data_IF_655333902890
#
_entry.id   IF_655333902890
#
_cell.length_a   1.000
_cell.length_b   1.000
_cell.length_c   1.000
_cell.angle_alpha   90.00
_cell.angle_beta   90.00
_cell.angle_gamma   90.00
#
_symmetry.space_group_name_H-M   'P 1'
#
loop_
_entity.id
_entity.type
_entity.pdbx_description
1 polymer ?
#
# COMPACT_ATOMS: atom_id res chain seq x y z
N UNK A 1 61.23 2.81 -8.00
CA UNK A 1 62.63 2.62 -7.11
C UNK A 1 63.62 2.69 -8.04
N UNK A 2 64.59 3.28 -7.49
CA UNK A 2 65.79 3.53 -8.64
C UNK A 2 66.63 1.96 -8.79
N UNK A 3 67.52 1.32 -9.89
CA UNK A 3 68.67 0.45 -9.62
C UNK A 3 69.66 1.46 -10.36
N UNK A 4 71.03 1.03 -9.88
CA UNK A 4 72.26 1.99 -10.50
C UNK A 4 72.45 1.20 -11.39
N UNK A 5 72.80 1.75 -12.26
CA UNK A 5 73.91 2.07 -13.37
C UNK A 5 75.57 1.25 -12.67
N UNK A 6 75.74 -0.05 -13.22
CA UNK A 6 77.13 -0.01 -12.74
C UNK A 6 77.39 -1.22 -14.31
N UNK A 7 77.83 -0.63 -15.95
CA UNK A 7 78.08 -1.22 -16.53
C UNK A 7 79.31 0.29 -17.28
N UNK A 8 80.05 1.07 -16.89
CA UNK A 8 81.17 1.54 -17.84
C UNK A 8 82.14 0.93 -18.77
N UNK A 9 81.75 0.97 -20.04
CA UNK A 9 82.56 0.21 -20.70
C UNK A 9 83.31 1.30 -20.59
N UNK A 10 85.10 0.58 -20.92
CA UNK A 10 86.21 1.47 -21.33
C UNK A 10 86.12 1.79 -22.32
N UNK A 11 86.04 2.82 -23.15
CA UNK A 11 86.76 3.67 -24.29
C UNK A 11 87.31 2.83 -24.89
N UNK A 12 87.54 2.75 -26.50
CA UNK A 12 88.12 2.20 -27.77
C UNK A 12 89.10 3.44 -27.91
N UNK A 13 90.06 3.68 -26.87
CA UNK A 13 91.43 4.46 -27.45
C UNK A 13 92.04 4.03 -28.60
N UNK A 14 92.08 4.29 -29.96
CA UNK A 14 92.72 4.23 -30.97
C UNK A 14 94.37 4.79 -30.24
N UNK A 15 95.17 3.77 -29.89
CA UNK A 15 96.49 3.87 -29.28
C UNK A 15 96.95 3.68 -31.32
N UNK A 16 97.59 4.92 -31.64
CA UNK A 16 98.37 4.95 -33.08
C UNK A 16 99.77 4.43 -32.71
N UNK A 17 100.43 3.73 -33.34
CA UNK A 17 101.35 3.60 -33.69
C UNK A 17 102.73 4.70 -33.58
N UNK A 18 103.33 4.13 -32.74
CA UNK A 18 104.64 5.17 -33.09
C UNK A 18 105.46 4.48 -31.78
N UNK A 19 106.01 3.23 -32.30
CA UNK A 19 107.85 2.46 -31.88
C UNK A 19 108.42 2.42 -32.35
N UNK A 20 109.06 3.74 -32.21
CA UNK A 20 110.18 3.87 -32.78
C UNK A 20 111.62 2.56 -32.59
N UNK A 21 112.34 1.94 -33.70
CA UNK A 21 113.41 1.11 -33.60
C UNK A 21 114.40 1.53 -32.68
N UNK A 22 114.55 1.05 -31.43
CA UNK A 22 116.41 1.43 -31.20
C UNK A 22 116.79 -0.02 -30.66
N UNK A 23 117.77 0.08 -30.76
CA UNK A 23 118.57 -1.38 -31.15
C UNK A 23 118.89 -1.91 -29.38
N UNK A 24 118.48 -2.98 -29.32
CA UNK A 24 119.17 -3.38 -28.05
C UNK A 24 120.59 -3.30 -27.75
N UNK A 25 121.01 -2.52 -27.25
CA UNK A 25 122.69 -2.53 -25.99
C UNK A 25 122.28 -3.23 -24.97
N UNK A 26 123.07 -4.37 -24.72
CA UNK A 26 122.83 -5.28 -23.78
C UNK A 26 123.57 -4.55 -22.49
N UNK A 27 123.20 -4.24 -21.22
CA UNK A 27 124.62 -4.80 -19.66
C UNK A 27 125.01 -5.92 -20.02
N UNK A 28 126.02 -6.44 -20.80
CA UNK A 28 126.99 -7.09 -20.23
C UNK A 28 127.53 -7.07 -19.36
N UNK A 29 126.64 -7.70 -17.61
CA UNK A 29 127.72 -8.20 -16.98
C UNK A 29 126.74 -9.31 -16.14
N UNK A 30 128.21 -10.54 -16.74
CA UNK A 30 128.47 -11.57 -15.93
C UNK A 30 129.47 -11.55 -14.97
N UNK A 31 128.19 -11.62 -14.16
CA UNK A 31 128.90 -11.88 -12.96
C UNK A 31 127.51 -11.58 -11.90
N UNK A 32 126.87 -12.85 -12.11
CA UNK A 32 125.09 -13.42 -11.19
C UNK A 32 125.97 -13.73 -10.35
N UNK A 33 125.89 -13.60 -9.21
CA UNK A 33 126.18 -13.78 -8.00
C UNK A 33 125.32 -14.92 -7.87
N UNK A 34 125.26 -16.16 -7.43
CA UNK A 34 124.86 -17.47 -7.12
C UNK A 34 123.19 -16.80 -6.36
N UNK A 35 123.49 -16.47 -5.38
CA UNK A 35 122.71 -16.08 -3.99
C UNK A 35 121.64 -14.94 -4.99
N UNK A 36 122.25 -14.21 -5.77
CA UNK A 36 120.83 -13.22 -6.91
C UNK A 36 119.93 -14.03 -7.23
N UNK A 37 120.44 -15.14 -8.23
CA UNK A 37 119.69 -15.93 -9.06
C UNK A 37 118.68 -17.05 -8.14
N UNK A 38 119.45 -17.47 -7.20
CA UNK A 38 118.45 -17.48 -6.31
C UNK A 38 117.00 -17.15 -5.84
N UNK A 39 117.59 -15.57 -5.48
CA UNK A 39 116.66 -15.12 -4.54
C UNK A 39 115.32 -14.54 -6.00
N UNK A 40 116.14 -14.57 -7.44
CA UNK A 40 115.40 -14.18 -8.35
C UNK A 40 114.51 -15.69 -8.70
N UNK A 41 114.87 -17.09 -8.27
CA UNK A 41 114.20 -17.66 -8.60
C UNK A 41 113.00 -17.94 -7.44
N UNK A 42 113.20 -17.63 -6.34
CA UNK A 42 112.04 -17.64 -5.14
C UNK A 42 111.43 -16.68 -5.32
N UNK A 43 111.10 -15.68 -5.65
CA UNK A 43 110.84 -14.34 -6.12
C UNK A 43 109.58 -14.91 -7.56
N UNK A 44 110.13 -15.76 -8.83
CA UNK A 44 109.29 -16.01 -9.63
C UNK A 44 108.47 -17.19 -9.21
N UNK A 45 108.60 -18.21 -8.21
CA UNK A 45 108.73 -19.10 -7.22
C UNK A 45 107.38 -18.65 -6.75
N UNK A 46 107.49 -17.53 -5.83
CA UNK A 46 105.93 -16.57 -5.16
C UNK A 46 105.02 -16.68 -6.29
N UNK A 47 105.43 -15.21 -7.47
CA UNK A 47 104.82 -14.76 -8.01
C UNK A 47 103.65 -16.09 -8.90
N UNK A 48 104.45 -17.26 -9.43
CA UNK A 48 103.81 -18.17 -10.18
C UNK A 48 103.02 -19.21 -8.91
N UNK A 49 103.08 -18.92 -7.30
CA UNK A 49 102.30 -19.30 -6.44
C UNK A 49 101.12 -18.80 -6.38
N UNK A 50 101.24 -17.17 -6.21
CA UNK A 50 100.20 -16.11 -6.23
C UNK A 50 99.23 -16.21 -7.69
N UNK A 51 99.77 -16.65 -9.20
CA UNK A 51 99.32 -16.66 -9.79
C UNK A 51 98.40 -17.76 -10.07
N UNK A 52 98.61 -18.79 -9.45
CA UNK A 52 97.66 -20.18 -9.14
C UNK A 52 96.48 -19.97 -8.58
N UNK A 53 97.26 -19.21 -7.52
CA UNK A 53 96.41 -18.86 -6.68
C UNK A 53 94.69 -18.09 -7.20
N UNK A 54 95.27 -16.95 -8.03
CA UNK A 54 94.00 -16.05 -8.72
C UNK A 54 93.77 -16.86 -9.60
N UNK A 55 94.03 -17.99 -10.44
CA UNK A 55 93.57 -18.94 -11.14
C UNK A 55 92.18 -19.75 -10.59
N UNK A 56 92.85 -20.20 -9.22
CA UNK A 56 91.78 -20.95 -8.46
C UNK A 56 91.01 -20.31 -8.12
N UNK A 57 90.89 -19.33 -7.27
CA UNK A 57 89.74 -18.13 -7.80
C UNK A 57 89.16 -17.84 -8.63
N UNK A 58 89.37 -17.16 -9.92
CA UNK A 58 88.72 -17.44 -11.03
C UNK A 58 87.94 -18.55 -11.46
N UNK A 59 88.38 -19.85 -11.48
CA UNK A 59 87.86 -20.58 -11.76
C UNK A 59 86.69 -21.07 -10.75
N UNK A 60 87.01 -20.98 -9.64
CA UNK A 60 85.94 -20.90 -8.48
C UNK A 60 84.62 -20.19 -9.14
N UNK A 61 84.72 -19.00 -9.57
CA UNK A 61 84.12 -18.04 -9.45
C UNK A 61 83.14 -18.08 -10.94
N UNK A 62 84.29 -18.75 -11.79
CA UNK A 62 83.54 -19.19 -13.08
C UNK A 62 82.44 -20.46 -12.89
N UNK A 63 83.02 -21.29 -11.67
CA UNK A 63 82.19 -22.20 -11.45
C UNK A 63 80.82 -22.40 -10.81
N UNK A 64 80.64 -20.80 -9.77
CA UNK A 64 79.48 -20.24 -9.42
C UNK A 64 78.66 -19.56 -10.48
N UNK A 65 79.30 -19.24 -11.65
CA UNK A 65 78.31 -18.35 -12.66
C UNK A 65 77.73 -19.45 -13.60
N UNK A 66 78.32 -20.43 -13.39
CA UNK A 66 77.89 -22.10 -14.53
C UNK A 66 76.76 -22.52 -13.66
N UNK A 67 76.85 -22.61 -12.43
CA UNK A 67 75.42 -22.65 -11.46
C UNK A 67 74.72 -21.79 -11.59
N UNK A 68 75.31 -20.39 -11.48
CA UNK A 68 73.12 -19.01 -11.41
C UNK A 68 72.84 -19.80 -12.86
N UNK A 69 73.74 -19.18 -13.89
CA UNK A 69 73.25 -19.42 -15.08
C UNK A 69 72.23 -20.86 -15.25
N UNK A 70 72.95 -21.96 -15.32
CA UNK A 70 71.61 -23.29 -15.00
C UNK A 70 70.09 -22.89 -14.63
N UNK A 71 70.64 -22.19 -13.13
CA UNK A 71 69.27 -21.91 -12.27
C UNK A 71 68.18 -21.09 -13.20
N UNK A 72 69.34 -20.11 -13.43
CA UNK A 72 68.35 -18.88 -14.53
C UNK A 72 67.81 -19.42 -15.75
N UNK A 73 68.77 -20.38 -16.17
CA UNK A 73 67.74 -20.88 -17.76
C UNK A 73 66.93 -21.87 -17.05
N UNK A 74 66.51 -22.69 -15.82
CA UNK A 74 65.94 -23.54 -15.32
C UNK A 74 64.67 -22.92 -15.38
N UNK A 75 65.13 -21.35 -14.49
CA UNK A 75 63.52 -20.36 -14.00
C UNK A 75 62.84 -19.81 -15.30
N UNK A 76 63.96 -19.59 -16.32
CA UNK A 76 63.55 -19.23 -17.80
C UNK A 76 62.45 -19.43 -18.39
N UNK A 77 62.59 -21.02 -18.10
CA UNK A 77 62.07 -22.27 -18.88
C UNK A 77 60.49 -22.11 -18.35
N UNK A 78 60.76 -22.56 -16.86
CA UNK A 78 58.98 -22.81 -15.89
C UNK A 78 58.55 -21.43 -16.23
N UNK A 79 59.18 -19.96 -16.47
CA UNK A 79 58.48 -18.71 -16.73
C UNK A 79 57.93 -19.05 -18.26
N UNK A 80 58.52 -19.43 -19.10
CA UNK A 80 58.09 -19.56 -20.63
C UNK A 80 56.39 -20.58 -20.93
N UNK A 81 56.75 -21.30 -20.18
CA UNK A 81 55.90 -22.95 -19.92
C UNK A 81 54.78 -22.27 -19.32
N UNK A 82 54.81 -21.46 -17.96
CA UNK A 82 53.46 -20.84 -17.24
C UNK A 82 52.94 -19.86 -18.21
N UNK A 83 53.40 -19.31 -19.13
CA UNK A 83 53.25 -17.88 -20.07
C UNK A 83 52.16 -18.34 -21.29
N UNK A 84 52.98 -19.54 -21.86
CA UNK A 84 51.98 -20.32 -22.94
C UNK A 84 50.88 -20.71 -21.98
N UNK A 85 51.05 -21.18 -21.17
CA UNK A 85 49.47 -21.67 -20.44
C UNK A 85 48.54 -19.86 -20.41
N UNK A 86 49.01 -19.19 -19.34
CA UNK A 86 48.31 -18.40 -19.74
C UNK A 86 47.64 -17.32 -21.20
N UNK A 87 48.39 -17.71 -22.12
CA UNK A 87 48.10 -17.10 -23.30
C UNK A 87 47.08 -18.31 -23.96
N UNK A 88 47.15 -19.67 -23.70
CA UNK A 88 45.70 -20.02 -24.32
C UNK A 88 44.84 -19.83 -23.09
N UNK A 89 44.48 -19.84 -21.91
CA UNK A 89 43.25 -19.43 -21.05
C UNK A 89 43.12 -18.04 -21.76
N UNK A 90 43.67 -17.10 -21.67
CA UNK A 90 43.28 -15.92 -22.43
C UNK A 90 42.64 -16.07 -23.42
N UNK A 91 43.20 -16.84 -24.69
CA UNK A 91 42.38 -17.18 -25.54
C UNK A 91 41.08 -18.05 -25.71
N UNK A 92 41.21 -18.63 -24.76
CA UNK A 92 39.51 -19.34 -23.95
C UNK A 92 38.66 -18.16 -23.63
N UNK A 93 39.30 -17.53 -22.45
CA UNK A 93 38.06 -16.21 -22.14
C UNK A 93 37.96 -15.32 -23.05
N UNK A 94 38.77 -14.49 -24.02
CA UNK A 94 38.39 -13.82 -25.28
C UNK A 94 37.05 -14.92 -25.94
N UNK A 95 36.99 -15.74 -26.28
CA UNK A 95 35.56 -16.85 -26.76
C UNK A 95 34.93 -16.66 -26.43
N UNK A 96 35.11 -16.96 -24.71
CA UNK A 96 33.87 -17.22 -24.09
C UNK A 96 33.13 -15.07 -23.86
N UNK A 97 33.95 -14.62 -23.84
CA UNK A 97 33.44 -13.11 -23.56
C UNK A 97 32.59 -12.57 -25.09
N UNK A 98 33.30 -13.28 -26.46
CA UNK A 98 32.18 -12.69 -28.02
C UNK A 98 30.97 -13.66 -27.62
N UNK A 99 31.40 -15.05 -27.26
CA UNK A 99 30.02 -15.09 -27.50
C UNK A 99 28.85 -15.00 -26.42
N UNK A 100 29.49 -14.99 -24.75
CA UNK A 100 28.39 -14.23 -24.07
C UNK A 100 27.94 -12.46 -24.69
N UNK A 101 28.88 -11.93 -25.21
CA UNK A 101 28.40 -10.53 -26.29
C UNK A 101 27.29 -10.51 -26.88
N UNK A 102 27.57 -11.60 -27.90
CA UNK A 102 26.43 -11.69 -28.89
C UNK A 102 25.29 -12.73 -28.35
N UNK A 103 25.44 -13.53 -27.00
CA UNK A 103 24.02 -13.67 -26.65
C UNK A 103 23.56 -12.62 -25.75
N UNK A 104 24.21 -11.70 -25.07
CA UNK A 104 23.19 -10.14 -24.69
C UNK A 104 22.77 -9.36 -25.51
N UNK A 105 23.29 -9.31 -26.89
CA UNK A 105 22.53 -8.46 -27.83
C UNK A 105 21.67 -9.42 -28.42
N UNK A 106 21.28 -10.39 -28.62
CA UNK A 106 20.01 -11.36 -28.75
C UNK A 106 19.13 -11.37 -27.96
N UNK A 107 19.58 -10.82 -26.58
CA UNK A 107 18.46 -10.83 -25.31
C UNK A 107 18.13 -9.58 -25.20
N UNK A 108 18.80 -8.44 -25.42
CA UNK A 108 18.27 -7.25 -25.70
C UNK A 108 17.78 -6.70 -26.66
N UNK A 109 17.49 -7.75 -27.97
CA UNK A 109 16.85 -7.31 -29.11
C UNK A 109 15.16 -8.12 -28.68
N UNK A 110 14.98 -9.14 -28.12
CA UNK A 110 13.64 -9.60 -27.57
C UNK A 110 13.41 -9.16 -26.36
N UNK A 111 14.55 -8.59 -25.32
CA UNK A 111 13.22 -7.30 -24.40
C UNK A 111 13.20 -6.23 -25.36
N UNK A 112 13.57 -5.30 -26.00
CA UNK A 112 12.81 -4.34 -26.91
C UNK A 112 11.42 -5.04 -27.56
N UNK A 113 11.57 -6.38 -27.99
CA UNK A 113 10.50 -7.31 -28.95
C UNK A 113 9.52 -6.93 -27.94
N UNK A 114 9.20 -7.60 -26.48
CA UNK A 114 8.84 -7.84 -25.76
C UNK A 114 8.51 -6.54 -25.03
N UNK A 115 8.75 -5.67 -24.84
CA UNK A 115 8.51 -4.58 -24.44
C UNK A 115 7.35 -3.52 -25.11
N UNK A 116 7.64 -3.18 -26.68
CA UNK A 116 6.52 -3.26 -27.63
C UNK A 116 5.19 -3.85 -27.52
N UNK A 117 4.89 -5.28 -27.60
CA UNK A 117 4.22 -5.77 -26.96
C UNK A 117 3.48 -5.89 -26.11
N UNK A 118 3.98 -5.36 -24.86
CA UNK A 118 3.77 -5.51 -23.53
C UNK A 118 2.52 -3.66 -23.36
N UNK A 119 3.72 -3.44 -24.36
CA UNK A 119 3.10 -1.46 -24.72
C UNK A 119 1.36 -1.81 -25.53
N UNK A 120 1.57 -2.51 -26.13
CA UNK A 120 0.04 -2.63 -27.06
C UNK A 120 -0.97 -3.55 -26.29
N UNK A 121 -0.16 -4.39 -25.56
CA UNK A 121 -1.36 -5.21 -24.82
C UNK A 121 -2.18 -4.28 -23.80
N UNK A 122 -1.44 -3.32 -23.08
CA UNK A 122 -1.50 -2.12 -22.31
C UNK A 122 -2.69 -0.95 -22.93
N UNK A 123 -2.52 -1.07 -24.15
CA UNK A 123 -2.98 0.19 -24.54
C UNK A 123 -4.41 -0.40 -25.26
N UNK A 124 -4.66 -2.12 -25.48
CA UNK A 124 -5.83 -2.57 -25.31
C UNK A 124 -6.51 -2.83 -24.13
N UNK A 125 -6.18 -3.25 -23.13
CA UNK A 125 -6.68 -3.54 -21.92
C UNK A 125 -7.11 -2.03 -21.43
N UNK A 126 -6.99 -1.02 -21.55
CA UNK A 126 -6.90 0.44 -21.53
C UNK A 126 -8.40 0.55 -22.11
N UNK A 127 -8.34 0.59 -23.67
CA UNK A 127 -9.50 1.09 -24.24
C UNK A 127 -10.36 0.02 -23.72
N UNK A 128 -10.36 -1.45 -23.76
CA UNK A 128 -11.58 -2.33 -23.13
C UNK A 128 -12.21 -1.79 -21.76
N UNK A 129 -11.50 -1.43 -20.77
CA UNK A 129 -11.82 -0.88 -19.81
C UNK A 129 -12.38 0.47 -19.85
N UNK A 130 -12.14 1.58 -20.61
CA UNK A 130 -12.84 2.47 -21.20
C UNK A 130 -14.11 2.06 -21.39
N UNK A 131 -14.43 1.04 -22.82
CA UNK A 131 -15.43 0.82 -23.07
C UNK A 131 -16.33 -0.12 -21.79
N UNK A 132 -16.03 -0.80 -20.95
CA UNK A 132 -16.99 -1.60 -20.21
C UNK A 132 -17.06 -0.25 -19.19
N UNK A 133 -16.57 0.90 -18.59
CA UNK A 133 -16.79 1.77 -17.75
C UNK A 133 -17.82 3.00 -18.73
N UNK A 134 -18.19 3.00 -19.69
CA UNK A 134 -18.89 3.82 -20.34
C UNK A 134 -20.13 3.04 -20.60
N UNK A 135 -20.23 1.68 -21.03
CA UNK A 135 -21.53 0.76 -20.85
C UNK A 135 -21.95 0.47 -19.16
N UNK A 136 -21.28 0.65 -18.90
CA UNK A 136 -21.36 0.48 -16.82
C UNK A 136 -22.57 1.62 -16.66
N UNK A 137 -21.92 3.09 -17.20
CA UNK A 137 -22.56 4.56 -16.63
C UNK A 137 -23.90 4.22 -17.31
N UNK A 138 -23.72 3.70 -18.86
CA UNK A 138 -24.69 3.77 -19.97
C UNK A 138 -26.12 2.97 -18.68
N UNK A 139 -25.65 1.94 -18.71
CA UNK A 139 -26.73 1.00 -17.80
C UNK A 139 -27.12 1.24 -16.38
N UNK A 140 -26.63 2.04 -15.26
CA UNK A 140 -26.45 2.81 -14.74
C UNK A 140 -27.99 4.15 -14.98
N UNK A 141 -27.60 4.47 -15.83
CA UNK A 141 -28.40 6.05 -16.30
C UNK A 141 -30.29 4.78 -16.82
N UNK A 142 -30.12 3.83 -17.29
CA UNK A 142 -31.36 3.60 -17.88
C UNK A 142 -32.01 2.68 -16.77
N UNK A 143 -30.88 2.01 -15.69
CA UNK A 143 -31.70 1.15 -14.08
C UNK A 143 -32.17 3.27 -13.42
N UNK A 144 -31.88 4.12 -13.47
CA UNK A 144 -32.48 5.37 -12.73
C UNK A 144 -33.65 5.38 -13.80
N UNK A 145 -33.94 5.46 -14.74
CA UNK A 145 -35.03 5.87 -15.57
C UNK A 145 -36.04 5.12 -15.25
N UNK A 146 -35.67 3.82 -15.18
CA UNK A 146 -36.98 2.34 -15.11
C UNK A 146 -37.05 2.64 -13.81
N UNK A 147 -36.60 2.93 -12.69
CA UNK A 147 -37.08 3.45 -11.33
C UNK A 147 -37.91 4.54 -11.31
N UNK A 148 -37.35 5.56 -11.85
CA UNK A 148 -38.57 6.48 -11.78
C UNK A 148 -39.80 6.35 -13.02
N UNK A 149 -39.47 5.56 -13.61
CA UNK A 149 -40.86 5.37 -14.90
C UNK A 149 -42.12 4.33 -13.95
N UNK A 150 -41.70 3.41 -13.31
CA UNK A 150 -41.70 2.64 -12.23
C UNK A 150 -42.55 3.43 -11.42
N UNK A 151 -42.04 4.33 -10.23
CA UNK A 151 -42.60 4.97 -9.67
C UNK A 151 -43.55 6.07 -10.04
N UNK A 152 -43.40 6.66 -11.47
CA UNK A 152 -44.46 7.45 -12.16
C UNK A 152 -45.71 6.29 -12.06
N UNK A 153 -45.70 5.19 -12.62
CA UNK A 153 -46.51 4.48 -13.50
C UNK A 153 -47.61 3.96 -11.85
N UNK A 154 -46.63 3.90 -10.35
CA UNK A 154 -47.65 3.54 -9.39
C UNK A 154 -47.98 4.20 -9.01
N UNK A 155 -47.45 5.97 -8.93
CA UNK A 155 -48.28 7.24 -8.58
C UNK A 155 -49.33 7.10 -9.73
N UNK A 156 -49.35 7.27 -10.61
CA UNK A 156 -50.63 7.49 -11.49
C UNK A 156 -52.10 6.76 -11.52
N UNK A 157 -51.45 4.85 -11.00
CA UNK A 157 -52.11 3.87 -10.66
C UNK A 157 -52.81 4.87 -9.23
N UNK A 158 -52.27 4.77 -8.03
CA UNK A 158 -52.59 5.23 -6.88
C UNK A 158 -53.67 6.61 -7.23
N UNK A 159 -53.40 7.59 -8.35
CA UNK A 159 -54.27 8.53 -8.28
C UNK A 159 -55.35 8.64 -9.13
N UNK A 160 -55.50 7.61 -10.05
CA UNK A 160 -56.57 7.16 -10.90
C UNK A 160 -57.42 6.32 -10.03
N UNK A 161 -57.01 5.23 -9.49
CA UNK A 161 -57.37 4.64 -8.25
C UNK A 161 -58.56 5.29 -7.10
N UNK A 162 -57.90 6.59 -6.70
CA UNK A 162 -58.47 7.29 -5.91
C UNK A 162 -59.69 8.43 -6.30
N UNK A 163 -59.41 8.43 -7.82
CA UNK A 163 -60.12 9.61 -8.43
C UNK A 163 -61.42 8.75 -8.79
N UNK A 164 -61.13 7.03 -8.98
CA UNK A 164 -62.52 6.45 -9.51
C UNK A 164 -62.86 6.12 -7.79
N UNK A 165 -62.46 6.00 -7.23
CA UNK A 165 -62.99 6.18 -5.45
C UNK A 165 -63.90 7.59 -5.49
N UNK A 166 -63.80 8.86 -5.71
CA UNK A 166 -64.31 10.11 -5.82
C UNK A 166 -65.44 10.57 -6.95
N UNK A 167 -65.66 9.47 -7.79
CA UNK A 167 -66.18 8.83 -8.90
C UNK A 167 -67.39 8.26 -8.28
N UNK A 168 -67.35 7.73 -7.45
CA UNK A 168 -68.45 7.00 -7.22
C UNK A 168 -69.67 7.78 -6.08
N UNK A 169 -70.66 8.31 -6.58
CA UNK A 169 -71.54 9.46 -5.94
C UNK A 169 -71.96 8.73 -4.61
N UNK A 170 -71.55 8.07 -4.01
CA UNK A 170 -71.86 8.29 -2.55
C UNK A 170 -71.04 8.52 -1.75
N UNK A 171 -71.40 9.85 -1.19
CA UNK A 171 -70.65 10.56 -0.07
C UNK A 171 -69.66 11.61 -0.02
N UNK A 172 -70.09 12.78 -1.31
CA UNK A 172 -69.79 14.24 -1.04
C UNK A 172 -70.20 14.35 0.53
N UNK A 173 -69.57 14.18 1.73
CA UNK A 173 -69.55 14.62 3.07
C UNK A 173 -68.44 15.91 2.85
N UNK A 174 -68.58 17.06 2.39
CA UNK A 174 -67.31 18.22 2.36
C UNK A 174 -66.84 18.34 3.96
N UNK A 175 -67.66 17.36 4.58
CA UNK A 175 -67.24 17.98 6.40
C UNK A 175 -66.48 16.73 6.57
N UNK A 176 -66.22 15.54 5.59
CA UNK A 176 -65.13 14.37 5.88
C UNK A 176 -63.66 15.05 6.17
N UNK A 177 -62.82 14.29 6.82
CA UNK A 177 -61.57 14.88 7.26
C UNK A 177 -60.96 14.07 5.35
N UNK A 178 -59.98 14.78 5.37
CA UNK A 178 -58.72 14.87 4.26
C UNK A 178 -58.20 12.80 4.22
N UNK A 179 -58.72 12.35 3.16
CA UNK A 179 -57.95 11.08 3.06
C UNK A 179 -56.22 11.17 3.69
N UNK A 180 -55.45 10.17 4.76
CA UNK A 180 -54.52 10.12 5.53
C UNK A 180 -53.85 9.46 4.08
N UNK A 181 -52.51 11.02 3.96
CA UNK A 181 -51.45 10.46 3.22
C UNK A 181 -50.30 9.39 3.65
N UNK A 182 -50.02 8.53 3.17
CA UNK A 182 -48.58 7.91 3.75
C UNK A 182 -47.69 8.83 3.62
N UNK A 183 -47.02 8.06 4.58
CA UNK A 183 -45.33 8.43 4.29
C UNK A 183 -44.07 7.67 5.35
N UNK A 184 -43.24 8.10 4.70
CA UNK A 184 -41.66 7.18 5.48
C UNK A 184 -41.31 8.92 6.16
N UNK A 185 -40.42 8.58 7.08
CA UNK A 185 -39.53 9.91 7.78
C UNK A 185 -37.93 9.17 7.73
N UNK A 186 -36.80 10.04 7.32
CA UNK A 186 -35.65 10.10 7.51
C UNK A 186 -34.87 11.06 8.33
N UNK A 187 -34.55 11.05 9.18
CA UNK A 187 -34.02 11.32 10.64
C UNK A 187 -32.62 11.65 9.81
N UNK A 188 -31.96 12.61 10.40
CA UNK A 188 -30.33 12.19 10.12
C UNK A 188 -29.64 13.16 10.83
N UNK A 189 -28.64 13.06 11.76
CA UNK A 189 -27.65 13.50 12.75
C UNK A 189 -26.55 13.95 11.34
N UNK A 190 -26.54 14.74 11.22
CA UNK A 190 -25.45 15.31 10.39
C UNK A 190 -24.55 16.22 10.77
N UNK A 191 -23.79 15.46 12.17
CA UNK A 191 -22.67 15.73 12.67
C UNK A 191 -22.42 14.61 13.26
N UNK A 192 -22.73 13.82 12.78
CA UNK A 192 -22.15 12.59 13.35
C UNK A 192 -22.09 11.45 12.09
N UNK A 193 -22.55 12.11 10.75
CA UNK A 193 -22.34 11.55 9.79
C UNK A 193 -21.64 12.00 8.67
N UNK A 194 -20.57 11.42 7.77
CA UNK A 194 -20.07 12.30 6.88
C UNK A 194 -20.47 11.97 5.43
N UNK A 195 -20.98 12.41 4.27
CA UNK A 195 -21.25 12.21 3.04
C UNK A 195 -20.06 11.18 2.37
N UNK A 196 -20.60 10.76 1.43
CA UNK A 196 -19.84 9.88 0.72
C UNK A 196 -19.11 10.83 -0.10
N UNK A 197 -17.63 10.01 -0.40
CA UNK A 197 -17.26 10.78 -1.21
C UNK A 197 -17.47 10.82 -2.82
N UNK A 198 -18.44 9.63 -3.55
CA UNK A 198 -19.19 9.59 -4.74
C UNK A 198 -19.68 11.32 -5.21
N UNK A 199 -20.55 11.97 -3.98
CA UNK A 199 -21.49 13.09 -4.25
C UNK A 199 -20.55 14.12 -4.27
N UNK A 200 -19.24 14.14 -4.07
CA UNK A 200 -18.23 15.76 -4.30
C UNK A 200 -17.78 15.34 -5.56
N UNK A 201 -17.65 14.12 -6.27
CA UNK A 201 -16.98 14.12 -7.53
C UNK A 201 -17.75 14.30 -8.85
N UNK A 202 -16.85 15.09 -9.43
CA UNK A 202 -17.44 16.06 -10.98
C UNK A 202 -17.86 14.71 -11.78
N UNK A 203 -17.53 13.52 -12.00
CA UNK A 203 -17.79 12.51 -12.55
C UNK A 203 -19.29 12.06 -12.65
N UNK A 204 -19.69 11.79 -11.14
CA UNK A 204 -20.80 11.54 -10.44
C UNK A 204 -22.04 12.82 -10.51
N UNK A 205 -21.85 13.65 -10.71
CA UNK A 205 -22.31 14.72 -10.67
C UNK A 205 -23.09 14.93 -12.14
N UNK A 206 -23.31 14.09 -13.22
CA UNK A 206 -23.99 14.06 -14.42
C UNK A 206 -25.10 13.42 -13.98
N UNK A 207 -26.46 13.69 -14.05
CA UNK A 207 -27.89 12.78 -13.73
C UNK A 207 -28.48 13.23 -15.20
N UNK A 208 -28.37 12.17 -16.23
CA UNK A 208 -29.02 12.58 -17.64
C UNK A 208 -28.09 13.43 -18.08
N UNK A 209 -28.44 14.81 -19.01
CA UNK A 209 -28.04 15.85 -19.33
C UNK A 209 -27.70 17.51 -18.20
N UNK A 210 -28.53 16.75 -17.08
CA UNK A 210 -27.81 18.02 -16.08
C UNK A 210 -26.81 17.61 -14.60
N UNK A 211 -26.00 18.80 -14.69
CA UNK A 211 -25.22 18.96 -13.35
C UNK A 211 -25.84 19.13 -12.34
N UNK A 212 -25.96 17.66 -11.44
CA UNK A 212 -26.79 18.08 -10.27
C UNK A 212 -25.15 18.26 -9.13
N UNK A 213 -25.61 19.74 -8.55
CA UNK A 213 -24.71 19.73 -7.39
C UNK A 213 -24.53 18.92 -6.31
N UNK A 214 -24.00 19.26 -5.34
CA UNK A 214 -23.82 17.73 -4.34
C UNK A 214 -24.13 17.40 -3.52
N UNK A 215 -24.80 18.60 -2.78
CA UNK A 215 -26.23 18.83 -2.05
C UNK A 215 -27.44 18.32 -2.46
N UNK A 216 -27.93 18.26 -3.85
CA UNK A 216 -28.78 18.06 -4.92
C UNK A 216 -28.58 16.05 -5.45
N UNK A 217 -27.28 15.99 -5.25
CA UNK A 217 -26.84 14.74 -5.62
C UNK A 217 -27.42 13.49 -3.92
N UNK A 218 -27.02 14.12 -2.83
CA UNK A 218 -27.40 13.88 -1.67
C UNK A 218 -27.96 13.30 -1.52
N UNK A 219 -29.40 14.79 -1.49
CA UNK A 219 -30.60 14.62 -1.72
C UNK A 219 -31.59 13.15 -2.61
N UNK A 220 -31.01 13.06 -3.60
CA UNK A 220 -31.46 12.16 -4.94
C UNK A 220 -30.97 11.01 -4.57
N UNK A 221 -29.84 10.47 -4.02
CA UNK A 221 -29.06 9.29 -3.48
C UNK A 221 -30.25 8.56 -2.05
N UNK A 222 -30.39 9.18 -1.19
CA UNK A 222 -31.74 9.62 0.05
C UNK A 222 -32.82 9.17 -0.65
N UNK A 223 -33.07 9.37 -1.22
CA UNK A 223 -34.86 9.09 -2.02
C UNK A 223 -34.86 7.68 -2.81
N UNK A 224 -33.54 7.86 -3.57
CA UNK A 224 -33.03 6.97 -4.39
C UNK A 224 -33.01 4.96 -3.23
N UNK A 225 -32.38 4.83 -2.39
CA UNK A 225 -32.51 4.24 -0.89
C UNK A 225 -33.55 3.92 -0.34
N UNK A 226 -34.51 5.05 0.25
CA UNK A 226 -35.77 4.81 0.69
C UNK A 226 -36.52 4.40 -0.43
N UNK A 227 -37.05 4.71 -1.68
CA UNK A 227 -37.76 3.69 -2.81
C UNK A 227 -37.39 2.55 -2.72
N UNK A 228 -35.81 2.10 -2.81
CA UNK A 228 -35.64 0.89 -3.03
C UNK A 228 -36.03 -0.50 -1.88
N UNK A 229 -36.04 0.86 -0.60
CA UNK A 229 -36.83 -0.03 0.90
C UNK A 229 -37.92 -0.13 0.72
N UNK A 230 -38.72 1.01 0.07
CA UNK A 230 -40.60 0.64 0.00
C UNK A 230 -40.84 -0.34 -0.57
N UNK A 231 -40.02 -0.55 -2.11
CA UNK A 231 -40.28 -1.75 -2.93
C UNK A 231 -39.69 -2.80 -2.24
N UNK A 232 -39.08 -3.05 -1.90
CA UNK A 232 -38.99 -4.64 -0.97
C UNK A 232 -39.60 -4.75 0.01
N UNK A 233 -40.47 -3.81 0.27
CA UNK A 233 -41.69 -4.13 1.79
C UNK A 233 -42.43 -5.01 1.13
N UNK A 234 -42.68 -5.77 0.01
CA UNK A 234 -43.89 -6.49 -0.30
C UNK A 234 -45.47 -6.03 -0.01
N UNK A 235 -45.42 -4.53 -0.41
CA UNK A 235 -46.97 -3.90 -0.10
C UNK A 235 -47.13 -3.76 1.21
N UNK A 236 -46.17 -3.69 2.34
CA UNK A 236 -46.58 -3.19 3.42
C UNK A 236 -46.52 -1.72 3.77
N UNK A 237 -45.40 -1.09 3.00
CA UNK A 237 -45.54 0.06 2.78
C UNK A 237 -46.50 0.33 1.18
N UNK A 238 -47.18 1.33 1.49
CA UNK A 238 -47.41 1.89 -0.16
C UNK A 238 -46.72 2.58 -0.90
N UNK A 239 -46.59 1.98 -2.03
CA UNK A 239 -45.46 2.86 -3.10
C UNK A 239 -45.64 4.32 -3.38
N UNK A 240 -46.57 4.79 -3.30
CA UNK A 240 -47.26 6.30 -3.10
C UNK A 240 -46.83 6.85 -1.88
N UNK A 241 -46.01 6.19 -0.82
CA UNK A 241 -45.76 6.92 0.15
C UNK A 241 -45.04 8.23 -0.06
N UNK A 242 -44.82 9.12 0.45
CA UNK A 242 -43.95 10.54 0.58
C UNK A 242 -43.15 10.17 1.21
N UNK A 243 -41.81 11.12 0.80
CA UNK A 243 -40.62 10.75 1.38
C UNK A 243 -40.40 11.83 2.00
N UNK A 244 -40.34 12.24 3.49
CA UNK A 244 -39.76 13.52 4.31
C UNK A 244 -38.35 13.38 4.83
N UNK A 245 -37.48 14.15 4.22
CA UNK A 245 -36.08 13.90 4.89
C UNK A 245 -35.84 15.24 5.72
N UNK A 246 -34.90 14.91 6.96
CA UNK A 246 -34.50 16.18 8.30
C UNK A 246 -33.66 15.83 8.13
N UNK A 247 -32.50 16.68 8.10
CA UNK A 247 -30.82 16.63 8.66
C UNK A 247 -30.63 17.68 9.31
N UNK A 248 -30.39 17.22 10.59
CA UNK A 248 -30.35 18.34 11.31
C UNK A 248 -28.59 17.99 11.81
N UNK A 249 -27.86 19.85 11.27
CA UNK A 249 -26.12 19.74 11.80
C UNK A 249 -26.15 21.12 12.33
N UNK A 250 -25.02 21.26 13.36
CA UNK A 250 -24.98 22.73 14.05
C UNK A 250 -23.78 23.33 12.56
N UNK A 251 -24.22 24.06 11.91
CA UNK A 251 -23.54 24.54 10.94
C UNK A 251 -22.18 25.38 11.86
N UNK A 252 -22.27 26.00 12.71
CA UNK A 252 -20.99 26.54 13.40
C UNK A 252 -19.98 25.35 13.63
N UNK A 253 -20.08 24.23 13.97
CA UNK A 253 -19.20 23.23 14.59
C UNK A 253 -18.95 22.27 13.16
N UNK A 254 -19.84 22.23 12.52
CA UNK A 254 -19.94 21.22 11.29
C UNK A 254 -18.82 21.93 9.73
N UNK A 255 -19.44 23.40 9.63
CA UNK A 255 -18.62 23.60 8.45
C UNK A 255 -16.87 23.66 8.52
N UNK A 256 -16.48 23.49 9.59
CA UNK A 256 -14.56 23.27 9.16
C UNK A 256 -14.40 22.07 9.24
N UNK A 257 -15.39 21.00 9.68
CA UNK A 257 -15.15 19.69 9.21
C UNK A 257 -15.71 19.48 7.55
N UNK A 258 -16.83 20.20 7.20
CA UNK A 258 -17.21 19.88 5.71
C UNK A 258 -15.59 20.38 4.87
N UNK A 259 -15.42 21.51 4.95
CA UNK A 259 -13.88 22.07 4.36
C UNK A 259 -13.16 21.92 4.44
N UNK A 260 -12.31 21.30 5.77
CA UNK A 260 -11.44 21.06 5.53
C UNK A 260 -11.21 19.41 5.27
N UNK A 261 -11.75 18.67 4.75
CA UNK A 261 -12.23 17.42 4.05
C UNK A 261 -12.44 17.35 2.64
N UNK A 262 -12.67 18.24 2.17
CA UNK A 262 -12.63 19.25 1.35
C UNK A 262 -11.67 19.72 0.32
N UNK A 263 -10.77 20.49 1.41
CA UNK A 263 -9.80 21.21 0.90
C UNK A 263 -8.78 19.96 0.30
N UNK A 264 -8.35 19.36 0.62
CA UNK A 264 -7.60 18.28 -0.36
C UNK A 264 -8.05 17.62 -1.62
N UNK A 265 -9.55 17.84 -2.08
CA UNK A 265 -9.65 17.71 -3.74
C UNK A 265 -9.68 19.26 -3.93
N UNK A 266 -9.80 20.18 -4.37
CA UNK A 266 -10.09 20.87 -5.07
C UNK A 266 -11.70 21.25 -5.28
N UNK A 267 -12.44 20.42 -4.97
CA UNK A 267 -14.20 20.71 -4.59
C UNK A 267 -14.58 21.03 -3.46
N UNK A 268 -14.75 22.17 -3.29
CA UNK A 268 -14.96 22.92 -2.02
C UNK A 268 -16.36 23.32 -2.31
N UNK A 269 -17.48 22.78 -1.64
CA UNK A 269 -18.97 23.37 -1.69
C UNK A 269 -19.06 23.92 -0.08
N UNK A 270 -19.14 24.82 0.42
CA UNK A 270 -19.93 25.15 1.13
C UNK A 270 -20.71 24.43 2.15
N UNK A 271 -21.01 24.34 3.51
CA UNK A 271 -22.05 23.67 4.37
C UNK A 271 -23.63 24.44 4.12
N UNK A 272 -23.21 25.73 3.85
CA UNK A 272 -24.14 26.27 3.37
C UNK A 272 -25.14 25.82 2.11
N UNK A 273 -24.22 26.28 1.17
CA UNK A 273 -24.83 25.58 -0.45
C UNK A 273 -24.64 24.35 -0.25
N UNK A 274 -24.42 23.26 0.16
CA UNK A 274 -24.71 22.29 0.35
C UNK A 274 -26.42 21.99 0.36
N UNK A 275 -26.50 22.78 2.12
CA UNK A 275 -27.38 22.85 2.97
C UNK A 275 -29.05 23.48 1.83
N UNK A 276 -28.32 24.38 1.51
CA UNK A 276 -29.36 24.79 0.01
C UNK A 276 -29.68 24.30 -0.74
N UNK A 277 -28.56 23.50 -1.67
CA UNK A 277 -28.93 22.28 -2.89
C UNK A 277 -29.62 21.20 -2.35
N UNK A 278 -29.45 20.40 -1.44
CA UNK A 278 -30.10 19.81 -0.64
C UNK A 278 -31.56 19.88 -0.48
N UNK A 279 -31.91 21.15 0.08
CA UNK A 279 -33.52 21.53 0.63
C UNK A 279 -33.90 21.52 -1.09
N UNK A 280 -33.03 22.93 -1.96
CA UNK A 280 -34.33 22.51 -3.15
C UNK A 280 -34.63 21.66 -3.77
N UNK A 281 -33.56 20.45 -3.73
CA UNK A 281 -33.79 19.51 -4.72
C UNK A 281 -35.17 18.98 -4.74
N UNK A 282 -35.89 18.69 -3.26
CA UNK A 282 -37.32 18.09 -2.92
C UNK A 282 -37.75 18.86 -1.95
N UNK A 283 -39.41 19.19 -2.20
CA UNK A 283 -40.15 19.81 -1.14
C UNK A 283 -40.54 19.40 0.34
N UNK A 284 -40.33 18.04 0.16
CA UNK A 284 -39.90 17.02 1.80
C UNK A 284 -38.35 16.97 2.18
N UNK A 285 -37.37 18.11 1.66
CA UNK A 285 -36.40 17.08 2.15
C UNK A 285 -35.99 18.98 3.07
N UNK A 286 -35.44 18.65 4.47
CA UNK A 286 -34.83 19.79 4.75
C UNK A 286 -33.45 19.47 5.45
N UNK A 287 -32.43 20.30 5.25
CA UNK A 287 -30.99 20.51 5.64
C UNK A 287 -30.98 21.68 7.13
N UNK A 288 -31.34 21.85 8.32
CA UNK A 288 -31.54 22.62 9.20
C UNK A 288 -30.54 22.87 10.25
N UNK A 289 -30.16 23.91 10.14
CA UNK A 289 -29.23 24.61 11.55
C UNK A 289 -29.79 24.11 12.67
N UNK A 290 -29.50 23.07 13.60
CA UNK A 290 -29.68 22.95 14.88
C UNK A 290 -28.96 23.65 15.79
N UNK A 291 -28.80 24.93 15.24
CA UNK A 291 -28.16 26.07 16.35
C UNK A 291 -27.05 25.60 16.97
N UNK A 292 -26.75 26.80 18.01
CA UNK A 292 -25.53 26.76 18.92
C UNK A 292 -25.90 25.71 20.70
N UNK A 293 -24.95 24.95 20.14
CA UNK A 293 -25.16 24.18 21.30
C UNK A 293 -24.63 22.62 21.43
N UNK A 294 -24.18 22.01 22.73
CA UNK A 294 -23.91 21.02 22.49
C UNK A 294 -25.80 19.93 22.48
N UNK A 295 -25.94 19.05 21.56
CA UNK A 295 -26.72 18.06 21.83
C UNK A 295 -28.14 18.78 20.88
N UNK A 296 -27.86 20.01 20.49
CA UNK A 296 -29.23 20.81 19.76
C UNK A 296 -29.79 19.95 18.32
N UNK A 297 -29.02 19.03 17.71
CA UNK A 297 -29.35 17.91 16.85
C UNK A 297 -30.31 17.28 17.51
N UNK A 298 -29.58 16.40 18.28
CA UNK A 298 -30.16 15.29 19.33
C UNK A 298 -31.63 15.33 19.76
N UNK A 299 -32.00 16.76 20.64
CA UNK A 299 -33.25 16.89 20.69
C UNK A 299 -33.94 17.23 19.18
N UNK A 300 -33.66 17.53 18.24
CA UNK A 300 -34.39 18.06 17.06
C UNK A 300 -34.64 16.29 17.13
N UNK A 301 -33.89 15.69 16.45
CA UNK A 301 -34.35 14.25 16.38
C UNK A 301 -35.01 12.97 16.98
N UNK A 302 -35.24 13.30 18.00
CA UNK A 302 -36.04 13.14 19.51
C UNK A 302 -37.32 13.78 19.37
N UNK A 303 -37.68 14.15 19.31
CA UNK A 303 -38.33 14.96 19.20
C UNK A 303 -39.40 14.91 18.00
N UNK A 304 -38.80 15.14 16.88
CA UNK A 304 -39.02 14.66 15.21
C UNK A 304 -39.77 12.72 15.82
N UNK A 305 -38.87 12.07 16.00
CA UNK A 305 -38.83 10.58 15.99
C UNK A 305 -39.85 10.37 17.05
N UNK A 306 -40.45 10.96 17.73
CA UNK A 306 -41.69 10.76 19.00
C UNK A 306 -43.12 10.74 18.22
N UNK A 307 -42.94 11.93 17.52
CA UNK A 307 -44.29 12.92 16.86
C UNK A 307 -44.46 12.04 15.42
N UNK A 308 -43.16 11.15 14.98
CA UNK A 308 -43.59 10.86 13.42
C UNK A 308 -43.60 9.32 14.06
N UNK A 309 -43.12 8.65 14.70
CA UNK A 309 -43.15 7.21 15.14
C UNK A 309 -44.82 6.98 15.94
N UNK A 310 -45.30 8.02 16.78
CA UNK A 310 -46.81 7.42 16.93
C UNK A 310 -48.05 8.04 16.03
N UNK A 311 -47.51 8.79 14.46
CA UNK A 311 -48.56 9.05 13.56
C UNK A 311 -48.46 7.92 12.94
N UNK A 312 -50.49 7.78 12.52
CA UNK A 312 -50.65 6.05 12.18
C UNK A 312 -50.18 6.08 10.66
N UNK A 313 -50.21 7.18 9.81
CA UNK A 313 -49.68 7.40 8.62
C UNK A 313 -47.96 7.23 8.94
N UNK A 314 -47.40 6.82 9.59
CA UNK A 314 -45.84 7.10 9.58
C UNK A 314 -45.47 5.40 9.27
N UNK A 315 -45.36 4.98 7.98
CA UNK A 315 -44.98 3.44 7.65
C UNK A 315 -43.41 3.14 7.90
N UNK A 316 -42.60 3.80 8.05
CA UNK A 316 -40.87 3.70 8.54
C UNK A 316 -40.49 4.92 8.85
N UNK A 317 -39.73 4.71 9.90
CA UNK A 317 -38.52 6.29 10.25
C UNK A 317 -37.26 5.62 10.56
N UNK A 318 -36.87 6.18 9.66
CA UNK A 318 -35.63 5.48 9.32
C UNK A 318 -34.82 6.65 10.18
N UNK A 319 -33.41 6.11 10.80
CA UNK A 319 -32.25 6.94 11.46
C UNK A 319 -31.20 6.81 12.15
N UNK A 320 -30.77 8.05 11.18
CA UNK A 320 -29.26 7.74 11.23
C UNK A 320 -28.31 8.72 11.77
N UNK A 321 -28.55 7.98 13.05
CA UNK A 321 -27.72 8.87 14.25
C UNK A 321 -27.33 7.49 15.14
N UNK A 322 -26.73 6.15 14.50
CA UNK A 322 -26.36 5.30 15.28
C UNK A 322 -25.31 5.51 16.08
N UNK A 323 -24.37 6.55 15.35
CA UNK A 323 -23.03 6.08 15.88
C UNK A 323 -22.86 6.96 17.37
N UNK A 324 -24.04 7.55 17.35
CA UNK A 324 -24.20 8.64 18.98
C UNK A 324 -25.25 7.52 20.15
N UNK A 325 -24.17 7.44 21.05
CA UNK A 325 -25.00 6.40 22.18
C UNK A 325 -25.92 7.04 23.08
N UNK A 326 -26.42 8.30 22.75
CA UNK A 326 -27.35 9.18 23.30
C UNK A 326 -28.94 8.60 22.38
N UNK A 327 -28.54 8.44 21.74
CA UNK A 327 -29.74 7.95 21.07
C UNK A 327 -30.39 6.27 21.77
N UNK A 328 -29.63 5.61 22.28
CA UNK A 328 -30.13 4.21 22.90
C UNK A 328 -31.23 3.86 23.97
N UNK A 329 -31.01 5.47 24.28
CA UNK A 329 -32.14 5.50 25.96
C UNK A 329 -33.36 5.93 25.10
N UNK A 330 -33.53 6.70 24.06
CA UNK A 330 -35.07 6.81 23.78
C UNK A 330 -35.14 6.17 22.28
N UNK A 331 -34.53 5.35 21.53
CA UNK A 331 -34.66 3.93 20.69
C UNK A 331 -34.93 2.63 22.08
N UNK A 332 -34.39 2.24 23.37
CA UNK A 332 -34.62 0.70 24.08
C UNK A 332 -36.23 1.28 24.52
N UNK A 333 -37.27 2.36 24.58
CA UNK A 333 -38.33 2.44 25.19
C UNK A 333 -39.27 1.56 24.11
N UNK A 334 -39.02 1.89 22.91
CA UNK A 334 -39.70 1.02 22.15
C UNK A 334 -39.14 -0.48 21.23
N UNK A 335 -37.98 -1.16 21.81
CA UNK A 335 -37.51 -2.47 21.78
C UNK A 335 -38.55 -3.43 21.94
N UNK A 336 -39.45 -3.16 22.93
CA UNK A 336 -40.88 -4.69 23.45
C UNK A 336 -41.97 -3.83 22.80
N UNK A 337 -42.14 -2.70 21.98
CA UNK A 337 -43.70 -2.46 21.32
C UNK A 337 -43.42 -2.83 19.99
N UNK A 338 -44.50 -3.78 19.55
CA UNK A 338 -44.03 -4.91 18.03
C UNK A 338 -44.37 -4.21 16.80
N UNK A 339 -45.37 -2.63 16.95
CA UNK A 339 -45.72 -1.69 16.05
C UNK A 339 -44.75 -1.16 15.45
N UNK A 340 -43.85 -0.01 16.47
CA UNK A 340 -42.99 0.81 16.53
C UNK A 340 -42.02 0.20 16.38
N UNK A 341 -41.32 -1.10 17.22
CA UNK A 341 -40.49 -2.01 16.29
C UNK A 341 -40.36 -2.15 15.09
N UNK A 342 -41.28 -2.65 14.46
CA UNK A 342 -41.66 -2.98 12.91
C UNK A 342 -41.09 -1.58 12.18
N UNK A 343 -41.46 -0.55 12.46
CA UNK A 343 -41.45 0.73 11.41
C UNK A 343 -39.82 1.18 12.10
N UNK A 344 -38.91 1.36 12.95
CA UNK A 344 -37.84 1.63 12.98
C UNK A 344 -36.68 1.07 12.49
N UNK A 345 -36.21 1.83 11.77
CA UNK A 345 -35.18 1.42 10.27
C UNK A 345 -33.56 2.18 10.79
N UNK A 346 -32.84 1.40 11.16
CA UNK A 346 -31.31 1.94 11.79
C UNK A 346 -30.71 2.31 10.07
N UNK A 347 -29.99 3.60 10.26
CA UNK A 347 -29.43 3.60 9.02
C UNK A 347 -27.75 3.79 9.77
N UNK A 348 -26.74 2.73 9.60
CA UNK A 348 -25.88 2.97 9.99
C UNK A 348 -24.25 3.61 8.60
N UNK A 349 -23.01 3.61 9.00
CA UNK A 349 -22.21 4.12 8.46
C UNK A 349 -21.36 2.90 8.47
N UNK A 350 -21.89 1.48 8.35
CA UNK A 350 -21.15 0.53 8.44
C UNK A 350 -20.85 -0.32 10.22
N UNK A 351 -21.23 0.82 11.18
CA UNK A 351 -21.37 0.09 12.42
C UNK A 351 -22.47 0.85 13.28
N UNK A 352 -22.79 0.46 14.43
CA UNK A 352 -23.69 1.13 15.65
C UNK A 352 -22.81 1.14 16.77
N UNK A 353 -23.15 1.90 17.93
CA UNK A 353 -22.60 1.81 19.06
C UNK A 353 -23.17 0.57 19.39
N UNK A 354 -22.51 -0.05 20.60
CA UNK A 354 -22.70 -1.07 20.94
C UNK A 354 -24.07 -0.87 22.02
N UNK A 355 -24.81 0.09 22.48
CA UNK A 355 -26.19 -0.09 23.18
C UNK A 355 -27.28 -0.14 22.32
N UNK A 356 -26.94 0.76 21.03
CA UNK A 356 -28.13 0.69 20.08
C UNK A 356 -27.85 -0.88 19.44
N UNK A 357 -26.76 -1.45 18.92
CA UNK A 357 -26.45 -2.76 18.79
C UNK A 357 -27.61 -4.21 19.30
N UNK A 358 -27.44 -3.80 20.96
CA UNK A 358 -28.45 -4.68 21.87
C UNK A 358 -29.76 -4.92 21.10
N UNK A 359 -30.28 -3.51 21.08
CA UNK A 359 -31.86 -3.32 20.67
C UNK A 359 -32.00 -4.04 19.40
N UNK A 360 -31.36 -4.25 19.00
CA UNK A 360 -31.38 -5.53 17.80
C UNK A 360 -32.57 -4.77 16.84
N UNK A 361 -33.30 -3.61 16.30
CA UNK A 361 -33.75 -3.18 15.60
C UNK A 361 -32.97 -3.14 13.90
N UNK A 362 -33.99 -3.30 12.65
CA UNK A 362 -33.71 -3.38 11.62
C UNK A 362 -33.01 -2.46 11.11
N UNK A 363 -31.61 -2.63 10.55
CA UNK A 363 -30.36 -1.97 10.11
C UNK A 363 -29.93 -2.33 8.47
N UNK A 364 -29.84 -1.12 8.05
CA UNK A 364 -29.91 -0.62 5.97
C UNK A 364 -28.01 0.21 6.27
N UNK A 365 -27.48 -0.10 4.86
CA UNK A 365 -26.25 0.61 5.05
C UNK A 365 -26.41 1.58 3.97
N UNK A 366 -26.18 2.89 3.78
CA UNK A 366 -26.37 3.53 1.91
C UNK A 366 -24.94 3.97 2.09
N UNK A 367 -24.50 3.38 1.23
CA UNK A 367 -22.61 3.75 1.14
C UNK A 367 -22.74 4.40 0.27
N UNK A 368 -23.31 4.69 -0.31
CA UNK A 368 -23.38 5.37 -1.78
C UNK A 368 -23.93 7.24 -1.58
N UNK A 369 -24.65 7.25 -0.35
CA UNK A 369 -25.24 8.50 0.60
C UNK A 369 -24.20 8.64 1.46
N UNK A 370 -23.87 7.85 2.55
CA UNK A 370 -22.60 8.14 3.87
C UNK A 370 -21.75 7.47 3.26
N UNK A 371 -20.49 8.00 3.91
CA UNK A 371 -19.11 7.74 4.00
C UNK A 371 -18.92 6.01 4.50
N UNK A 372 -18.83 5.00 4.29
CA UNK A 372 -18.17 3.95 5.65
C UNK A 372 -17.08 4.34 6.19
N UNK A 373 -17.66 3.72 7.39
CA UNK A 373 -16.73 4.21 8.70
C UNK A 373 -16.71 2.77 9.06
N UNK A 374 -15.05 2.35 9.33
CA UNK A 374 -14.68 1.27 9.54
C UNK A 374 -14.52 1.50 11.62
N UNK A 375 -14.60 0.75 12.48
CA UNK A 375 -14.60 1.29 14.23
C UNK A 375 -12.66 1.20 13.36
N UNK A 376 -12.42 1.74 14.50
CA UNK A 376 -10.76 2.43 15.00
C UNK A 376 -10.66 1.22 15.80
N UNK A 377 -9.25 0.86 15.53
CA UNK A 377 -8.66 -0.43 16.29
C UNK A 377 -9.14 -0.16 17.44
N UNK A 378 -9.40 1.20 18.49
CA UNK A 378 -9.27 0.90 19.99
C UNK A 378 -10.63 0.84 20.08
N UNK A 379 -11.60 0.72 19.02
CA UNK A 379 -12.83 0.42 19.82
C UNK A 379 -13.47 -0.79 19.83
N UNK A 380 -12.68 -1.43 18.52
CA UNK A 380 -12.64 -3.28 17.98
C UNK A 380 -12.01 -3.71 19.14
N UNK A 381 -10.99 -3.03 20.19
CA UNK A 381 -10.48 -4.27 21.38
C UNK A 381 -11.02 -3.87 22.16
N UNK A 382 -11.74 -2.61 22.40
CA UNK A 382 -12.92 -2.23 23.87
C UNK A 382 -14.24 -3.05 22.98
N UNK A 383 -14.68 -3.56 22.28
CA UNK A 383 -15.71 -4.32 21.81
C UNK A 383 -15.53 -6.48 22.18
N UNK A 384 -14.40 -6.31 21.66
CA UNK A 384 -13.55 -7.59 22.20
C UNK A 384 -13.22 -7.80 23.62
N UNK A 385 -12.99 -6.94 24.33
CA UNK A 385 -13.18 -7.51 25.82
C UNK A 385 -14.71 -6.70 26.51
N UNK A 386 -15.31 -6.37 26.31
CA UNK A 386 -17.10 -6.55 26.62
C UNK A 386 -17.43 -7.83 26.10
N UNK A 387 -16.88 -8.35 25.03
CA UNK A 387 -17.20 -9.68 24.45
C UNK A 387 -17.01 -10.81 25.21
N UNK A 388 -15.56 -10.59 25.55
CA UNK A 388 -14.44 -11.44 26.36
C UNK A 388 -15.04 -11.80 27.74
N UNK A 389 -15.69 -10.31 27.76
CA UNK A 389 -16.07 -10.45 29.68
C UNK A 389 -17.23 -11.25 29.64
N UNK A 390 -18.54 -10.78 28.85
CA UNK A 390 -19.94 -11.61 28.60
C UNK A 390 -20.13 -12.91 28.20
N UNK A 391 -18.46 -13.63 27.50
CA UNK A 391 -18.44 -15.00 27.40
C UNK A 391 -18.14 -15.62 28.90
N UNK A 392 -17.03 -14.81 29.84
CA UNK A 392 -16.79 -15.48 30.73
C UNK A 392 -18.05 -15.26 32.27
N UNK A 393 -18.15 -14.47 31.82
CA UNK A 393 -19.79 -13.86 32.99
C UNK A 393 -20.72 -15.32 32.84
N UNK A 394 -21.13 -15.48 31.65
CA UNK A 394 -21.90 -16.82 30.95
C UNK A 394 -21.45 -18.31 31.26
N UNK A 395 -20.13 -17.99 31.38
CA UNK A 395 -19.28 -19.58 31.96
C UNK A 395 -18.88 -19.57 33.39
N UNK A 396 -19.47 -18.53 33.73
CA UNK A 396 -19.69 -18.50 35.17
C UNK A 396 -21.08 -18.59 35.82
N UNK A 397 -22.07 -18.22 35.52
CA UNK A 397 -23.34 -18.59 35.28
C UNK A 397 -23.58 -19.72 35.34
N UNK A 398 -22.99 -20.70 34.05
CA UNK A 398 -23.25 -21.97 33.77
C UNK A 398 -22.31 -22.88 35.14
N UNK A 399 -21.24 -22.49 35.71
CA UNK A 399 -21.02 -23.13 37.22
C UNK A 399 -21.88 -22.69 38.69
N UNK A 400 -22.15 -21.56 38.46
CA UNK A 400 -23.59 -21.92 39.20
C UNK A 400 -24.55 -22.22 39.10
N UNK A 401 -25.16 -22.54 38.53
CA UNK A 401 -26.16 -23.32 38.16
C UNK A 401 -25.92 -24.50 38.44
N UNK A 402 -24.69 -25.51 37.79
CA UNK A 402 -24.46 -27.00 38.21
C UNK A 402 -24.02 -26.76 39.41
N UNK A 403 -22.80 -25.86 39.83
CA UNK A 403 -22.63 -26.43 41.42
C UNK A 403 -23.57 -26.07 42.53
N UNK A 404 -24.80 -26.00 42.66
CA UNK A 404 -26.08 -26.42 43.44
C UNK A 404 -26.58 -27.66 43.38
N UNK A 405 -26.46 -28.15 42.32
CA UNK A 405 -27.35 -29.60 41.93
C UNK A 405 -26.97 -30.69 42.33
N UNK A 406 -25.44 -30.83 42.56
CA UNK A 406 -24.85 -32.43 43.30
C UNK A 406 -23.65 -31.79 44.28
N UNK A 407 -23.92 -32.16 45.58
CA UNK A 407 -22.91 -32.12 46.26
C UNK A 407 -21.93 -33.33 46.23
N UNK A 408 -20.90 -33.67 45.36
CA UNK A 408 -20.19 -35.14 45.40
C UNK A 408 -19.10 -34.03 44.67
N UNK A 409 -17.67 -34.35 45.17
CA UNK A 409 -16.58 -34.22 44.56
C UNK A 409 -16.16 -34.27 43.26
N UNK A 410 -16.52 -33.72 42.26
CA UNK A 410 -15.45 -34.08 40.59
C UNK A 410 -14.81 -33.25 40.23
N UNK A 411 -13.56 -34.09 40.26
CA UNK A 411 -12.35 -33.91 40.05
C UNK A 411 -12.67 -33.24 38.44
N UNK A 412 -12.67 -31.52 37.99
CA UNK A 412 -12.78 -31.20 36.65
C UNK A 412 -11.00 -31.23 36.23
N UNK A 413 -11.37 -31.81 34.85
CA UNK A 413 -10.66 -32.26 34.22
C UNK A 413 -9.97 -31.15 33.23
N UNK A 414 -8.92 -30.55 33.54
CA UNK A 414 -8.58 -29.18 33.04
C UNK A 414 -8.01 -29.21 31.68
N UNK A 415 -8.12 -30.12 30.78
CA UNK A 415 -7.78 -30.32 29.42
C UNK A 415 -9.35 -29.74 28.64
N UNK A 416 -10.59 -30.32 29.14
CA UNK A 416 -11.80 -29.67 28.40
C UNK A 416 -12.00 -28.06 28.45
N UNK A 417 -11.53 -27.74 29.65
CA UNK A 417 -11.35 -26.19 29.80
C UNK A 417 -10.29 -25.42 29.13
N UNK A 418 -9.45 -25.81 28.42
CA UNK A 418 -8.57 -25.60 27.74
C UNK A 418 -9.28 -25.60 26.15
N UNK A 419 -9.72 -26.92 26.03
CA UNK A 419 -10.35 -27.16 24.58
C UNK A 419 -11.41 -25.68 24.29
N UNK A 420 -11.76 -25.34 25.53
CA UNK A 420 -13.12 -24.61 24.91
C UNK A 420 -12.91 -22.81 25.12
N UNK A 421 -11.03 -22.65 25.03
CA UNK A 421 -10.30 -21.18 25.06
C UNK A 421 -9.41 -21.32 23.26
N UNK A 422 -9.36 -22.67 23.02
CA UNK A 422 -8.70 -22.35 21.78
C UNK A 422 -9.60 -21.92 20.74
N UNK A 423 -9.40 -20.56 19.88
CA UNK A 423 -10.19 -19.87 18.51
C UNK A 423 -10.10 -21.71 17.74
N UNK A 424 -11.83 -21.85 17.39
CA UNK A 424 -12.20 -22.43 16.60
C UNK A 424 -11.97 -21.33 15.01
N UNK A 425 -10.93 -21.16 14.59
CA UNK A 425 -10.58 -20.04 13.60
C UNK A 425 -11.19 -20.89 12.14
N UNK A 426 -12.08 -20.18 11.72
CA UNK A 426 -13.19 -20.21 10.73
C UNK A 426 -12.09 -19.97 9.35
N UNK A 427 -11.39 -21.54 9.26
CA UNK A 427 -10.46 -21.64 7.74
C UNK A 427 -11.01 -20.97 6.61
N UNK A 428 -12.11 -21.29 6.81
CA UNK A 428 -13.42 -20.60 5.62
C UNK A 428 -13.06 -18.35 5.11
N UNK A 429 -13.01 -18.08 5.95
CA UNK A 429 -12.64 -16.71 5.72
C UNK A 429 -10.90 -16.28 5.28
N UNK A 430 -10.04 -17.58 5.89
CA UNK A 430 -8.74 -16.61 5.24
C UNK A 430 -7.95 -17.22 3.92
N UNK A 431 -8.69 -17.80 3.26
CA UNK A 431 -8.23 -18.59 1.98
C UNK A 431 -9.72 -17.51 0.89
N UNK A 432 -10.56 -16.75 1.34
CA UNK A 432 -11.13 -15.62 0.34
C UNK A 432 -10.04 -14.51 0.21
N UNK A 433 -9.17 -14.36 0.73
CA UNK A 433 -7.98 -13.07 1.58
C UNK A 433 -6.68 -13.44 0.44
N UNK A 434 -6.49 -15.01 -0.34
CA UNK A 434 -5.55 -14.58 -0.90
C UNK A 434 -5.90 -14.41 -2.75
N UNK A 435 -6.85 -14.94 -2.67
CA UNK A 435 -7.49 -14.69 -4.06
C UNK A 435 -8.10 -13.20 -4.64
N UNK A 436 -7.75 -12.34 -3.92
CA UNK A 436 -7.63 -11.22 -3.81
C UNK A 436 -6.47 -10.56 -3.98
N UNK A 437 -5.52 -10.21 -5.01
CA UNK A 437 -3.86 -10.15 -4.60
C UNK A 437 -3.62 -8.53 -4.39
N UNK A 438 -3.54 -8.47 -3.00
CA UNK A 438 -2.89 -7.46 -2.21
C UNK A 438 -1.62 -7.94 -1.08
N UNK A 439 -0.58 -7.38 -1.74
CA UNK A 439 0.55 -8.13 -1.16
C UNK A 439 0.72 -7.16 0.35
N UNK A 440 1.00 -7.90 1.45
CA UNK A 440 1.66 -7.12 2.59
C UNK A 440 2.76 -7.07 2.51
N UNK A 441 3.60 -5.83 1.88
CA UNK A 441 4.60 -5.37 2.75
C UNK A 441 5.10 -5.33 3.84
N UNK A 442 5.68 -6.23 4.30
CA UNK A 442 6.48 -6.37 5.82
C UNK A 442 7.75 -5.33 6.33
N UNK A 443 7.19 -4.72 7.52
CA UNK A 443 8.08 -3.60 7.72
C UNK A 443 9.14 -3.81 8.84
N UNK A 444 10.01 -4.45 8.35
CA UNK A 444 10.98 -4.97 9.70
C UNK A 444 12.54 -5.33 9.29
N UNK A 445 12.87 -3.76 9.01
CA UNK A 445 14.33 -3.75 8.24
C UNK A 445 15.23 -2.49 8.54
N UNK A 446 15.80 -2.10 9.38
CA UNK A 446 17.01 -0.70 9.04
C UNK A 446 17.46 -0.80 8.44
N UNK A 447 18.14 0.18 7.76
CA UNK A 447 19.62 0.30 6.94
C UNK A 447 21.00 0.43 7.49
N UNK A 448 21.77 0.44 7.92
CA UNK A 448 22.64 0.59 8.54
C UNK A 448 23.27 2.27 7.90
N UNK A 449 24.12 3.36 8.52
CA UNK A 449 24.28 5.13 8.38
C UNK A 449 25.15 4.74 7.13
N UNK A 450 24.59 5.78 6.13
CA UNK A 450 25.72 6.31 5.43
C UNK A 450 26.66 6.90 6.21
N UNK A 451 28.11 6.71 6.17
CA UNK A 451 28.99 8.05 6.00
C UNK A 451 29.47 8.78 5.23
N UNK A 452 29.22 9.94 5.71
CA UNK A 452 29.56 11.34 4.87
C UNK A 452 30.94 11.00 4.16
N UNK A 453 30.96 11.16 2.49
CA UNK A 453 32.09 11.37 1.80
C UNK A 453 32.03 12.70 1.34
N UNK A 454 32.48 14.02 1.79
CA UNK A 454 32.93 15.62 0.95
C UNK A 454 33.73 15.03 -0.31
N UNK A 455 33.15 15.84 -1.54
CA UNK A 455 34.44 15.93 -2.62
C UNK A 455 34.00 16.80 -3.24
N UNK A 456 34.32 18.32 -3.09
CA UNK A 456 34.58 19.46 -4.01
C UNK A 456 34.84 19.07 -5.47
N UNK A 457 34.63 20.34 -6.20
CA UNK A 457 35.04 20.99 -7.30
C UNK A 457 35.43 19.89 -8.33
N UNK A 458 34.43 20.21 -9.67
CA UNK A 458 35.15 21.40 -10.62
C UNK A 458 34.05 21.93 -11.42
N UNK A 459 34.72 23.06 -11.60
CA UNK A 459 34.24 23.99 -13.02
C UNK A 459 34.24 23.38 -14.21
N UNK A 460 34.12 24.30 -15.74
CA UNK A 460 34.28 24.66 -16.66
C UNK A 460 33.25 23.95 -17.94
N UNK A 461 32.99 25.28 -18.95
CA UNK A 461 32.47 24.70 -19.73
C UNK A 461 30.73 25.16 -20.07
#
# INVERSE_FOLDING_TARGET
MGLSSWFSYPDTESYKDDAAAQPASGPTDLTMNFDSIVERVQTIKRDLAYAEELCDQANLQFAKYRVEIEELKKSLSTERSSNAVLKEMLSVERKNCATLREKASVDKQDLKRQRVTTSQLQARLNTETASLNAMTKHARVIEQQYAEAQFDLEYLKCTTEAERLTQNPLIENKDAPLPPVPFVLVLVDGDAYSWSRDIFSTENRRTGRELVEPGGLAATKIKNEVIKYILNQNGKIPPASKIITRVFCNYGGSEGRMLSKQRAKATAVGLRDFAVQFTERMPLFDFSDAGRGKERADDKIRENFHLFLSTPNCHAVFVAACTDAGFARMLEQYADHPVAYEKIVLVTPGFATLEIEKLQFKQTVWPNVFGVRALSREEVLRRETILRKKRLAKSFTYKGLFGRALGGDISVDSRDLLMAVVPKGSVVGAMSKFSQGIGTTDVGARPPARLAIMSADDEVD
#
